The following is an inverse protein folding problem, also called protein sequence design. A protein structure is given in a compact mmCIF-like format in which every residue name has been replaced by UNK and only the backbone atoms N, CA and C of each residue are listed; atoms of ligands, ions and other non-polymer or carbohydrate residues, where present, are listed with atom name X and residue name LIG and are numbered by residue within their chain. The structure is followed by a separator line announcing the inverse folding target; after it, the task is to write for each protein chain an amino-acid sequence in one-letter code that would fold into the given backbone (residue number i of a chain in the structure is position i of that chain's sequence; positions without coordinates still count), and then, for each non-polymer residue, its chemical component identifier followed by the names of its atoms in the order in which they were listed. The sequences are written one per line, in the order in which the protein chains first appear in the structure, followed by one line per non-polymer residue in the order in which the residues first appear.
data_IF_235588903157
#
_entry.id   IF_235588903157
#
_cell.length_a   1.000
_cell.length_b   1.000
_cell.length_c   1.000
_cell.angle_alpha   90.00
_cell.angle_beta   90.00
_cell.angle_gamma   90.00
#
_symmetry.space_group_name_H-M   'P 1'
#
loop_
_entity.id
_entity.type
_entity.pdbx_description
1 polymer ?
#
# COMPACT_ATOMS: atom_id res chain seq x y z
N UNK A 1 -17.13 6.58 33.28
CA UNK A 1 -16.59 5.13 33.83
C UNK A 1 -15.64 4.29 32.80
N UNK A 2 -14.48 4.35 33.36
CA UNK A 2 -13.24 4.18 32.21
C UNK A 2 -13.45 2.63 32.01
N UNK A 3 -13.96 2.16 30.34
CA UNK A 3 -14.38 0.67 30.68
C UNK A 3 -12.70 0.19 30.48
N UNK A 4 -12.89 -0.63 31.37
CA UNK A 4 -12.07 -1.38 31.56
C UNK A 4 -12.41 -2.64 30.47
N UNK A 5 -11.34 -2.74 29.35
CA UNK A 5 -11.31 -3.90 29.08
C UNK A 5 -10.32 -4.98 29.71
N UNK A 6 -10.64 -6.29 29.98
CA UNK A 6 -10.33 -7.45 30.49
C UNK A 6 -8.76 -7.49 29.79
N UNK A 7 -7.51 -7.63 30.54
CA UNK A 7 -6.61 -7.97 30.09
C UNK A 7 -6.83 -9.89 29.37
N UNK A 8 -7.70 -10.19 28.38
CA UNK A 8 -7.77 -11.31 27.82
C UNK A 8 -6.15 -11.37 27.38
N UNK A 9 -5.56 -11.99 28.21
CA UNK A 9 -3.98 -12.64 27.46
C UNK A 9 -4.88 -13.57 26.84
N UNK A 10 -4.30 -13.28 25.42
CA UNK A 10 -4.66 -14.01 24.19
C UNK A 10 -3.73 -15.41 24.20
N UNK A 11 -4.12 -16.19 25.54
CA UNK A 11 -3.27 -17.25 25.36
C UNK A 11 -3.21 -18.59 24.10
N UNK A 12 -2.84 -17.75 23.30
CA UNK A 12 -2.47 -18.85 21.82
C UNK A 12 -1.32 -19.81 22.30
N UNK A 13 -2.30 -21.03 22.41
CA UNK A 13 -1.44 -22.29 22.26
C UNK A 13 -1.02 -22.49 21.18
N UNK A 14 -0.10 -21.95 20.55
CA UNK A 14 0.64 -22.17 19.25
C UNK A 14 0.57 -23.89 18.86
N UNK A 15 -0.47 -24.05 18.77
CA UNK A 15 -0.18 -26.08 17.95
C UNK A 15 0.37 -25.23 16.50
N UNK A 16 1.42 -25.83 16.54
CA UNK A 16 2.10 -25.30 14.97
C UNK A 16 1.75 -26.35 13.83
N UNK A 17 0.39 -25.81 13.12
CA UNK A 17 0.15 -26.78 11.94
C UNK A 17 0.44 -25.80 10.96
N UNK A 18 1.50 -25.70 10.08
CA UNK A 18 1.89 -24.74 9.47
C UNK A 18 0.95 -24.89 7.73
N UNK A 19 -0.16 -24.25 7.95
CA UNK A 19 -0.62 -24.00 6.80
C UNK A 19 -0.09 -22.93 5.90
N UNK A 20 0.79 -24.21 4.87
CA UNK A 20 1.66 -23.51 4.04
C UNK A 20 1.98 -24.54 2.35
N UNK A 21 1.81 -23.77 1.68
CA UNK A 21 1.61 -24.20 0.68
C UNK A 21 2.99 -24.05 -0.48
N UNK A 22 3.39 -25.55 -0.85
CA UNK A 22 4.54 -25.46 -1.54
C UNK A 22 4.39 -25.82 -2.90
N UNK A 23 4.99 -24.87 -3.67
CA UNK A 23 4.54 -25.17 -5.74
C UNK A 23 6.07 -25.11 -5.86
N UNK A 24 5.44 -26.17 -7.12
CA UNK A 24 6.64 -25.96 -8.39
C UNK A 24 6.10 -25.94 -9.59
N UNK A 25 6.33 -24.98 -10.76
CA UNK A 25 6.44 -25.12 -11.92
C UNK A 25 7.49 -25.63 -12.84
N UNK A 26 7.43 -25.19 -14.27
CA UNK A 26 8.18 -25.64 -14.92
C UNK A 26 9.71 -24.95 -14.34
N UNK A 27 9.97 -23.75 -14.83
CA UNK A 27 10.96 -23.07 -14.01
C UNK A 27 11.16 -22.57 -12.74
N UNK A 28 10.10 -21.66 -12.15
CA UNK A 28 10.58 -21.89 -10.50
C UNK A 28 10.46 -23.39 -9.74
N UNK A 29 11.54 -23.49 -8.99
CA UNK A 29 11.28 -24.65 -8.08
C UNK A 29 11.66 -24.26 -6.44
N UNK A 30 11.29 -23.24 -5.96
CA UNK A 30 11.21 -22.60 -5.09
C UNK A 30 10.09 -21.39 -4.53
N UNK A 31 9.00 -22.07 -4.50
CA UNK A 31 7.66 -21.08 -3.93
C UNK A 31 7.17 -21.50 -3.15
N UNK A 32 6.59 -20.55 -1.58
CA UNK A 32 6.04 -21.01 -0.47
C UNK A 32 4.99 -19.65 -0.77
N UNK A 33 4.04 -20.06 -0.12
CA UNK A 33 3.08 -19.71 -0.02
C UNK A 33 2.08 -19.79 1.56
N UNK A 34 1.89 -18.72 2.10
CA UNK A 34 2.37 -18.91 3.58
C UNK A 34 0.91 -18.33 4.38
N UNK A 35 0.03 -19.33 3.40
CA UNK A 35 -1.05 -20.14 3.96
C UNK A 35 -2.22 -20.83 2.79
N UNK A 36 -2.71 -21.55 3.49
CA UNK A 36 -3.73 -22.66 2.83
C UNK A 36 -5.19 -22.56 2.44
N UNK A 37 -5.51 -20.79 2.78
CA UNK A 37 -6.51 -19.81 2.51
C UNK A 37 -6.63 -19.29 1.63
N UNK A 38 -6.61 -19.72 -0.02
CA UNK A 38 -5.95 -18.82 -1.32
C UNK A 38 -7.45 -18.78 -2.15
N UNK A 39 -7.66 -18.03 -2.71
CA UNK A 39 -8.59 -17.97 -3.96
C UNK A 39 -8.17 -18.94 -5.14
N UNK A 40 -9.07 -18.94 -5.82
CA UNK A 40 -8.79 -20.58 -7.21
C UNK A 40 -7.94 -19.34 -8.53
N UNK A 41 -8.35 -18.27 -7.97
CA UNK A 41 -8.12 -17.01 -9.34
C UNK A 41 -6.55 -16.59 -8.85
N UNK A 42 -6.14 -16.46 -7.52
CA UNK A 42 -4.90 -16.13 -7.02
C UNK A 42 -4.11 -18.02 -7.23
N UNK A 43 -4.40 -18.47 -7.24
CA UNK A 43 -3.67 -19.60 -6.96
C UNK A 43 -3.51 -20.24 -8.52
N UNK A 44 -4.15 -19.91 -9.67
CA UNK A 44 -3.91 -20.12 -10.85
C UNK A 44 -3.13 -19.41 -11.68
N UNK A 45 -2.83 -17.71 -10.99
CA UNK A 45 -2.26 -16.82 -11.69
C UNK A 45 -0.63 -16.83 -11.01
N UNK A 46 -0.59 -18.45 -9.84
CA UNK A 46 0.55 -18.14 -9.40
C UNK A 46 1.29 -19.74 -9.98
N UNK A 47 0.38 -20.52 -10.20
CA UNK A 47 1.17 -21.55 -11.37
C UNK A 47 1.49 -21.28 -12.90
N UNK A 48 0.72 -19.94 -13.22
CA UNK A 48 0.79 -19.47 -14.15
C UNK A 48 2.33 -18.83 -14.61
N UNK A 49 2.71 -17.96 -13.39
CA UNK A 49 3.99 -17.54 -13.39
C UNK A 49 5.14 -18.40 -12.97
N UNK A 50 5.15 -19.29 -12.21
CA UNK A 50 5.87 -20.23 -12.01
C UNK A 50 6.33 -21.12 -13.12
N UNK A 51 5.65 -20.70 -14.19
CA UNK A 51 6.17 -21.26 -15.64
C UNK A 51 6.66 -20.87 -16.61
N UNK A 52 6.75 -19.51 -16.04
CA UNK A 52 7.53 -18.62 -16.90
C UNK A 52 9.04 -18.56 -16.58
N UNK A 53 10.13 -18.21 -17.60
CA UNK A 53 11.15 -18.64 -17.87
C UNK A 53 11.71 -17.63 -17.13
N UNK A 54 10.96 -16.51 -16.61
CA UNK A 54 12.02 -15.38 -16.14
C UNK A 54 12.13 -15.75 -14.52
N UNK A 55 11.60 -16.65 -13.92
CA UNK A 55 11.38 -17.02 -12.68
C UNK A 55 12.52 -17.89 -12.35
N UNK A 56 12.92 -18.58 -13.40
CA UNK A 56 14.17 -19.58 -13.16
C UNK A 56 14.97 -19.72 -12.53
N UNK A 57 15.29 -20.32 -11.30
CA UNK A 57 16.23 -20.19 -9.86
C UNK A 57 15.29 -19.16 -8.94
N UNK A 58 13.79 -18.56 -9.36
CA UNK A 58 14.13 -17.79 -8.03
C UNK A 58 13.51 -18.50 -7.01
N UNK A 59 13.68 -17.58 -5.90
CA UNK A 59 12.93 -17.82 -4.35
C UNK A 59 11.67 -17.00 -4.46
N UNK A 60 10.43 -17.21 -4.46
CA UNK A 60 9.53 -16.54 -4.52
C UNK A 60 8.68 -17.13 -3.47
N UNK A 61 8.31 -15.56 -2.32
CA UNK A 61 7.45 -15.98 -0.88
C UNK A 61 6.48 -15.31 -1.27
N UNK A 62 5.24 -15.68 -0.65
CA UNK A 62 3.86 -15.03 -1.18
C UNK A 62 3.23 -15.01 0.49
N UNK A 63 3.16 -14.24 0.89
CA UNK A 63 2.56 -13.82 2.36
C UNK A 63 0.73 -13.73 2.43
N UNK A 64 0.37 -13.90 3.19
CA UNK A 64 -0.95 -14.78 4.22
C UNK A 64 -2.16 -14.30 3.44
N UNK A 65 -1.86 -12.68 3.16
CA UNK A 65 -2.94 -11.67 2.54
C UNK A 65 -2.54 -12.13 1.47
N UNK A 66 -2.22 -12.85 0.16
CA UNK A 66 -2.41 -13.18 -1.23
C UNK A 66 -3.75 -13.20 -1.62
N UNK A 67 -3.94 -12.62 -2.65
CA UNK A 67 -4.88 -12.24 -3.04
C UNK A 67 -4.80 -12.22 -4.78
N UNK A 68 -5.76 -12.29 -5.70
CA UNK A 68 -5.58 -12.01 -7.13
C UNK A 68 -5.02 -10.39 -7.43
N UNK A 69 -4.28 -10.48 -8.18
CA UNK A 69 -3.76 -9.02 -8.73
C UNK A 69 -4.17 -8.94 -10.07
N UNK A 70 -3.78 -7.80 -10.88
CA UNK A 70 -3.94 -7.54 -12.42
C UNK A 70 -2.94 -8.68 -13.27
N UNK A 71 -1.75 -9.17 -12.99
CA UNK A 71 -0.91 -9.74 -13.79
C UNK A 71 0.32 -10.56 -12.85
N UNK A 72 0.19 -10.91 -11.66
CA UNK A 72 0.65 -11.03 -10.57
C UNK A 72 -0.13 -10.90 -9.14
N UNK A 73 -0.04 -12.27 -8.57
CA UNK A 73 -0.48 -11.71 -7.35
C UNK A 73 -0.57 -10.81 -6.37
N UNK A 74 -0.77 -10.54 -5.36
CA UNK A 74 -0.50 -9.25 -4.19
C UNK A 74 -0.07 -10.02 -2.86
N UNK A 75 0.89 -9.58 -2.25
CA UNK A 75 1.67 -10.49 -1.21
C UNK A 75 3.51 -11.48 -2.16
N UNK A 76 3.22 -10.65 -3.03
CA UNK A 76 4.29 -11.76 -4.10
C UNK A 76 5.88 -10.83 -3.37
N UNK A 77 6.51 -11.49 -2.96
CA UNK A 77 8.08 -11.03 -2.95
C UNK A 77 9.02 -12.26 -3.50
N UNK A 78 10.00 -11.38 -4.16
CA UNK A 78 11.16 -12.61 -4.87
C UNK A 78 12.51 -11.34 -5.21
N UNK A 79 13.43 -12.18 -5.00
CA UNK A 79 14.84 -11.39 -5.17
C UNK A 79 15.11 -10.61 -6.60
N UNK A 80 15.77 -9.22 -6.75
CA UNK A 80 15.88 -8.93 -7.86
C UNK A 80 17.04 -9.14 -8.49
N UNK A 81 17.15 -9.36 -9.82
CA UNK A 81 17.96 -10.25 -10.79
C UNK A 81 18.30 -8.77 -11.45
N UNK A 82 18.22 -9.44 -12.59
CA UNK A 82 18.80 -8.32 -14.08
C UNK A 82 17.99 -7.95 -14.73
N UNK A 83 16.49 -8.40 -14.65
CA UNK A 83 15.33 -8.17 -15.46
C UNK A 83 13.96 -7.40 -14.54
N UNK A 84 13.07 -7.25 -14.80
CA UNK A 84 11.78 -5.98 -14.32
C UNK A 84 10.59 -6.18 -15.45
N UNK A 85 9.20 -7.29 -14.94
CA UNK A 85 8.52 -6.29 -15.02
C UNK A 85 7.61 -5.67 -14.37
N UNK A 86 7.36 -4.73 -15.25
CA UNK A 86 6.46 -3.16 -14.58
C UNK A 86 5.28 -3.80 -13.39
N UNK A 87 4.40 -4.52 -14.23
CA UNK A 87 3.67 -5.72 -13.79
C UNK A 87 3.67 -6.08 -12.21
N UNK A 88 4.70 -6.49 -11.95
CA UNK A 88 5.69 -6.96 -10.60
C UNK A 88 5.50 -6.00 -9.57
N UNK A 89 5.46 -5.05 -10.10
CA UNK A 89 5.58 -3.78 -9.19
C UNK A 89 3.95 -3.26 -8.78
N UNK A 90 3.21 -3.17 -10.49
CA UNK A 90 2.17 -2.50 -10.32
C UNK A 90 1.82 -1.44 -10.91
N UNK A 91 0.61 -0.36 -10.94
CA UNK A 91 0.61 0.96 -11.39
C UNK A 91 0.51 1.78 -10.30
N UNK A 92 0.31 1.06 -8.75
CA UNK A 92 0.26 2.19 -7.42
C UNK A 92 1.71 2.08 -7.07
N UNK A 93 2.86 2.39 -7.57
CA UNK A 93 4.17 2.25 -7.72
C UNK A 93 4.24 3.07 -6.05
N UNK A 94 5.38 2.19 -5.13
CA UNK A 94 5.41 3.57 -3.93
C UNK A 94 3.81 3.15 -2.49
N UNK A 95 3.14 2.51 -3.32
CA UNK A 95 1.98 2.44 -2.11
C UNK A 95 2.17 2.23 -0.98
N UNK A 96 2.23 2.73 -0.15
CA UNK A 96 2.00 2.88 1.40
C UNK A 96 1.38 3.28 2.37
N UNK A 97 2.01 3.00 4.19
CA UNK A 97 1.30 3.13 4.91
C UNK A 97 2.07 4.14 5.86
N UNK A 98 1.74 5.58 5.99
CA UNK A 98 2.05 5.96 6.96
C UNK A 98 1.06 6.01 8.51
N UNK A 99 2.04 6.02 9.96
CA UNK A 99 1.25 6.31 10.85
C UNK A 99 1.85 6.71 11.75
N UNK A 100 1.26 7.72 12.52
CA UNK A 100 1.75 8.80 13.33
C UNK A 100 0.90 8.81 14.55
N UNK A 101 1.67 8.50 15.77
CA UNK A 101 1.44 8.81 16.64
C UNK A 101 1.85 10.08 17.49
N UNK A 102 0.52 10.76 18.33
CA UNK A 102 0.58 11.73 18.95
C UNK A 102 0.45 11.40 20.51
N UNK A 103 0.98 12.47 21.03
CA UNK A 103 0.41 13.10 22.67
C UNK A 103 -0.63 13.63 23.00
N UNK A 104 -1.65 13.60 22.13
CA UNK A 104 -3.19 14.40 22.87
C UNK A 104 -3.64 13.24 22.46
N UNK A 105 -4.48 13.36 23.77
CA UNK A 105 -5.44 12.32 24.60
C UNK A 105 -6.80 12.43 23.70
N UNK A 106 -7.12 11.12 23.39
CA UNK A 106 -8.60 10.73 22.59
C UNK A 106 -10.07 11.26 23.34
N UNK A 107 -10.58 12.06 22.75
CA UNK A 107 -11.87 12.32 23.04
C UNK A 107 -12.74 12.02 22.12
N UNK A 108 -14.05 11.88 22.44
CA UNK A 108 -14.80 11.17 21.53
C UNK A 108 -15.79 12.08 20.63
N UNK A 109 -16.10 12.78 22.08
CA UNK A 109 -16.59 14.36 21.27
C UNK A 109 -16.45 15.20 20.53
N UNK A 110 -15.11 15.09 19.78
CA UNK A 110 -14.47 15.72 18.86
C UNK A 110 -14.43 15.00 17.49
N UNK A 111 -14.60 13.76 17.29
CA UNK A 111 -14.78 13.28 16.63
C UNK A 111 -15.09 13.52 15.30
N UNK A 112 -16.63 13.73 15.86
CA UNK A 112 -17.25 15.15 13.88
C UNK A 112 -16.74 16.14 13.50
N UNK A 113 -16.11 16.65 14.18
CA UNK A 113 -15.36 18.16 14.08
C UNK A 113 -14.01 17.84 13.54
N UNK A 114 -12.74 16.48 13.83
CA UNK A 114 -11.94 16.31 13.19
C UNK A 114 -12.61 15.49 11.79
N UNK A 115 -13.40 14.81 11.64
CA UNK A 115 -13.58 13.69 10.08
C UNK A 115 -14.36 15.31 9.21
N UNK A 116 -14.55 15.83 10.00
CA UNK A 116 -15.04 17.39 8.92
C UNK A 116 -13.88 18.18 8.32
N UNK A 117 -13.29 18.65 9.65
CA UNK A 117 -11.80 18.74 8.80
C UNK A 117 -10.95 18.46 7.76
N UNK A 118 -11.00 17.06 8.43
CA UNK A 118 -9.85 15.60 7.75
C UNK A 118 -10.63 16.32 6.74
N UNK A 119 -11.75 16.13 6.00
CA UNK A 119 -12.73 16.23 4.69
C UNK A 119 -12.36 17.32 3.76
N UNK A 120 -12.50 18.22 4.55
CA UNK A 120 -12.30 19.73 4.02
C UNK A 120 -10.92 19.97 3.33
N UNK A 121 -9.79 19.21 4.06
CA UNK A 121 -8.51 20.03 3.74
C UNK A 121 -7.49 18.29 3.17
N UNK A 122 -8.27 17.57 3.13
CA UNK A 122 -7.42 16.17 2.18
C UNK A 122 -9.01 15.78 1.14
N UNK A 123 -8.16 15.23 0.17
CA UNK A 123 -9.07 14.86 -0.71
C UNK A 123 -9.34 13.51 -1.24
N UNK A 124 -10.21 13.17 -1.26
CA UNK A 124 -10.47 11.63 -1.51
C UNK A 124 -10.78 11.04 -3.09
N UNK A 125 -11.11 9.76 -3.33
CA UNK A 125 -10.95 9.54 -4.80
C UNK A 125 -10.14 10.25 -5.60
N UNK A 126 -11.54 10.47 -7.16
CA UNK A 126 -10.29 11.28 -8.25
C UNK A 126 -10.77 12.50 -7.64
N UNK A 127 -11.11 13.22 -6.93
CA UNK A 127 -10.80 14.51 -6.63
C UNK A 127 -9.38 15.00 -5.77
N UNK A 128 -9.13 16.06 -6.63
CA UNK A 128 -7.58 16.82 -6.21
C UNK A 128 -7.65 18.13 -5.49
N UNK A 129 -6.54 18.38 -5.07
CA UNK A 129 -6.77 20.15 -4.82
C UNK A 129 -7.00 21.56 -6.13
N UNK A 130 -7.52 21.85 -6.17
CA UNK A 130 -7.52 23.60 -7.00
C UNK A 130 -6.50 24.18 -6.85
N UNK A 131 -5.90 24.43 -5.62
CA UNK A 131 -4.32 24.80 -5.65
C UNK A 131 -3.32 23.97 -4.87
N UNK A 132 -2.05 23.67 -4.85
CA UNK A 132 -1.29 23.19 -4.20
C UNK A 132 -1.48 23.53 -2.85
N UNK A 133 -1.70 22.58 -1.52
CA UNK A 133 -1.26 23.04 -0.37
C UNK A 133 -0.43 22.65 0.03
N UNK A 134 0.82 22.74 -0.74
CA UNK A 134 2.20 22.73 -0.39
C UNK A 134 3.37 23.50 -1.31
N UNK A 135 4.60 23.84 -0.66
CA UNK A 135 5.66 24.46 -0.91
C UNK A 135 6.14 23.49 -2.81
N UNK A 136 6.13 24.08 -3.86
CA UNK A 136 6.45 23.07 -4.48
C UNK A 136 7.94 22.97 -4.53
N UNK A 137 8.59 23.78 -4.34
CA UNK A 137 10.14 23.64 -4.12
C UNK A 137 10.61 22.62 -3.10
N UNK A 138 9.55 22.37 -1.94
CA UNK A 138 10.11 21.39 -1.32
C UNK A 138 9.62 20.27 -2.10
N UNK A 139 9.07 19.83 -2.82
CA UNK A 139 8.50 19.21 -3.46
C UNK A 139 9.85 18.55 -4.64
N UNK A 140 10.30 19.43 -5.45
CA UNK A 140 11.71 19.15 -6.33
C UNK A 140 13.35 19.05 -5.61
N UNK A 141 12.96 19.45 -4.45
CA UNK A 141 14.33 19.10 -3.24
C UNK A 141 13.83 17.84 -2.78
N UNK A 142 12.86 17.27 -2.09
CA UNK A 142 12.68 15.92 -1.80
C UNK A 142 12.80 15.03 -3.35
N UNK A 143 12.46 15.11 -4.02
CA UNK A 143 12.60 14.24 -5.48
C UNK A 143 14.00 14.11 -5.53
N UNK A 144 14.64 15.31 -5.40
CA UNK A 144 16.09 15.38 -5.65
C UNK A 144 17.46 14.33 -5.02
N UNK A 145 16.44 14.81 -3.60
CA UNK A 145 17.66 14.06 -2.35
C UNK A 145 17.07 12.33 -2.36
N UNK A 146 15.57 12.31 -2.46
CA UNK A 146 15.67 10.76 -2.79
C UNK A 146 16.32 9.88 -4.02
N UNK A 147 16.12 10.63 -5.28
CA UNK A 147 16.83 10.27 -6.54
C UNK A 147 18.50 10.40 -5.88
N UNK A 148 19.09 11.05 -5.13
CA UNK A 148 20.34 11.08 -5.02
C UNK A 148 20.86 9.72 -4.20
N UNK A 149 20.07 9.85 -3.30
CA UNK A 149 20.27 8.45 -2.39
C UNK A 149 20.26 7.28 -2.82
N UNK A 150 18.72 6.69 -3.70
CA UNK A 150 19.12 5.69 -4.70
C UNK A 150 20.09 5.57 -5.50
N UNK A 151 20.74 6.55 -6.42
CA UNK A 151 22.02 6.60 -6.76
C UNK A 151 22.83 6.01 -6.07
N UNK A 152 23.05 6.70 -5.36
CA UNK A 152 24.26 6.50 -4.45
C UNK A 152 24.49 5.17 -3.96
N UNK A 153 23.31 4.49 -3.36
CA UNK A 153 22.83 2.74 -2.88
C UNK A 153 23.05 1.79 -4.29
N UNK A 154 22.34 2.27 -5.56
CA UNK A 154 22.70 1.57 -6.77
C UNK A 154 23.04 2.36 -7.86
N UNK A 155 24.25 2.63 -7.78
CA UNK A 155 24.74 3.30 -8.89
C UNK A 155 24.39 3.05 -10.48
N UNK A 156 24.78 1.82 -10.70
CA UNK A 156 24.40 1.17 -11.55
C UNK A 156 22.70 0.80 -12.23
N UNK A 157 22.16 1.22 -11.16
CA UNK A 157 20.76 0.90 -11.58
C UNK A 157 19.80 2.05 -11.73
N UNK A 158 19.88 3.03 -11.21
CA UNK A 158 19.68 4.41 -11.39
C UNK A 158 19.92 5.39 -12.30
N UNK A 159 19.35 6.15 -13.24
CA UNK A 159 19.97 6.52 -14.02
C UNK A 159 19.88 8.22 -13.26
N UNK A 160 20.59 9.37 -14.07
CA UNK A 160 20.72 10.63 -13.66
C UNK A 160 19.61 11.30 -14.26
N UNK A 161 18.69 11.75 -13.55
CA UNK A 161 17.24 12.62 -14.13
C UNK A 161 17.41 13.79 -13.99
N UNK A 162 17.15 14.72 -14.65
CA UNK A 162 16.71 16.17 -14.41
C UNK A 162 15.42 16.78 -13.25
N UNK A 163 15.67 16.90 -12.46
CA UNK A 163 14.73 17.00 -11.09
C UNK A 163 14.25 18.67 -11.04
N UNK A 164 14.81 19.26 -11.85
CA UNK A 164 14.47 21.06 -12.47
C UNK A 164 12.85 20.93 -12.47
N UNK A 165 12.10 21.80 -12.25
CA UNK A 165 11.06 22.36 -12.95
C UNK A 165 11.16 21.90 -14.66
N UNK A 166 12.14 22.11 -15.72
CA UNK A 166 11.97 21.90 -16.70
C UNK A 166 12.21 20.19 -17.32
N UNK A 167 12.96 19.73 -16.04
CA UNK A 167 13.61 18.06 -16.24
C UNK A 167 12.58 17.17 -15.86
N UNK A 168 11.07 18.02 -14.81
CA UNK A 168 9.96 17.34 -14.62
C UNK A 168 9.01 17.67 -15.61
N UNK A 169 8.85 18.76 -16.01
CA UNK A 169 8.32 18.81 -17.68
C UNK A 169 7.87 18.01 -18.64
N UNK A 170 9.58 17.62 -18.40
CA UNK A 170 10.06 16.33 -20.25
C UNK A 170 9.44 15.74 -19.41
N UNK A 171 9.61 14.80 -18.23
CA UNK A 171 9.70 13.91 -17.60
C UNK A 171 8.02 13.46 -17.54
N UNK A 172 7.26 14.42 -17.30
CA UNK A 172 5.54 14.27 -17.60
C UNK A 172 5.23 13.95 -18.96
N UNK A 173 5.28 14.59 -20.15
CA UNK A 173 5.12 14.98 -20.89
C UNK A 173 5.78 13.99 -21.54
N UNK A 174 6.70 13.01 -21.28
CA UNK A 174 7.18 11.43 -21.70
C UNK A 174 6.35 10.48 -21.47
N UNK A 175 5.30 10.14 -19.79
CA UNK A 175 4.96 9.97 -19.81
C UNK A 175 3.30 9.66 -19.62
N UNK A 176 2.97 10.80 -20.63
CA UNK A 176 1.90 11.13 -20.98
C UNK A 176 0.80 12.16 -19.58
N UNK A 177 1.80 12.39 -18.54
CA UNK A 177 1.23 12.92 -17.50
C UNK A 177 0.56 14.69 -17.96
N UNK A 178 -0.66 15.39 -17.28
CA UNK A 178 -0.63 16.50 -17.60
C UNK A 178 -0.21 17.13 -15.71
N UNK A 179 0.34 18.44 -15.74
CA UNK A 179 1.21 18.84 -14.81
C UNK A 179 0.54 19.44 -13.77
N UNK A 180 -0.82 19.74 -14.25
CA UNK A 180 -1.92 19.61 -13.02
C UNK A 180 -2.51 18.47 -12.22
N UNK A 181 -2.52 17.24 -13.04
CA UNK A 181 -2.76 16.44 -12.39
C UNK A 181 -1.34 16.26 -10.92
N UNK A 182 -0.10 16.11 -11.65
CA UNK A 182 1.03 15.74 -10.93
C UNK A 182 0.86 17.13 -10.13
N UNK A 183 0.88 18.18 -9.45
CA UNK A 183 0.88 19.19 -8.59
C UNK A 183 -0.09 18.91 -7.64
N UNK A 184 -1.45 18.78 -8.33
CA UNK A 184 -2.65 19.27 -7.57
C UNK A 184 -3.22 17.91 -7.17
N UNK A 185 -2.52 16.81 -7.04
CA UNK A 185 -2.53 15.07 -6.07
C UNK A 185 -1.99 15.24 -5.38
N UNK A 186 -0.81 16.01 -4.70
CA UNK A 186 -0.79 15.58 -3.77
C UNK A 186 -1.21 16.36 -2.57
N UNK A 187 -1.23 15.97 -1.26
CA UNK A 187 -2.22 16.05 -0.39
C UNK A 187 -3.52 15.49 -0.60
N UNK A 188 -3.72 14.03 -1.65
CA UNK A 188 -4.76 13.54 -1.53
C UNK A 188 -4.84 11.73 -1.53
N UNK A 189 -5.65 11.80 -1.10
CA UNK A 189 -5.83 9.94 -1.05
C UNK A 189 -5.97 8.74 -1.58
N UNK A 190 -6.86 8.90 -2.58
CA UNK A 190 -7.69 8.42 -3.41
C UNK A 190 -8.63 7.38 -3.07
N UNK A 191 -8.79 6.29 -3.98
CA UNK A 191 -10.01 5.23 -3.71
C UNK A 191 -9.25 4.02 -4.03
N UNK A 192 -10.68 2.90 -3.48
CA UNK A 192 -10.24 1.69 -3.18
C UNK A 192 -9.76 1.39 -2.19
N UNK A 193 -8.90 0.71 -1.57
CA UNK A 193 -8.91 0.67 -0.68
C UNK A 193 -7.54 1.73 0.24
N UNK A 194 -7.53 2.50 -0.39
CA UNK A 194 -7.06 3.32 0.29
C UNK A 194 -7.70 4.43 1.52
N UNK A 195 -7.08 4.85 2.45
CA UNK A 195 -8.00 5.46 3.55
C UNK A 195 -7.20 6.51 4.22
N UNK A 196 -8.00 7.55 5.28
CA UNK A 196 -7.56 7.61 6.77
C UNK A 196 -8.08 7.67 8.08
N UNK A 197 -7.37 6.84 8.70
CA UNK A 197 -7.62 6.32 10.04
C UNK A 197 -7.59 7.06 11.26
N UNK A 198 -7.84 7.69 12.23
CA UNK A 198 -7.88 8.16 12.99
C UNK A 198 -8.33 6.95 14.28
N UNK A 199 -7.00 6.58 15.13
CA UNK A 199 -7.08 5.68 16.15
C UNK A 199 -6.67 6.02 17.58
N UNK A 200 -6.91 5.06 18.10
CA UNK A 200 -6.58 4.93 19.68
C UNK A 200 -5.16 4.52 20.03
N UNK A 201 -4.33 4.39 20.85
CA UNK A 201 -3.33 3.61 21.32
C UNK A 201 -3.37 3.17 22.68
N UNK A 202 -2.71 2.43 22.96
CA UNK A 202 -3.24 1.45 24.66
C UNK A 202 -3.04 2.59 25.46
N UNK A 203 -2.13 4.05 25.13
CA UNK A 203 -2.15 4.90 26.25
C UNK A 203 -3.06 6.05 26.38
N UNK A 204 -4.15 5.67 24.89
CA UNK A 204 -5.23 6.41 25.43
C UNK A 204 -5.01 7.61 24.40
N UNK A 205 -4.38 7.87 23.66
CA UNK A 205 -3.63 9.53 22.89
C UNK A 205 -4.26 8.52 21.41
N UNK A 206 -4.22 9.57 20.44
CA UNK A 206 -4.84 10.04 19.27
C UNK A 206 -3.58 9.66 17.93
N UNK A 207 -3.63 8.12 17.44
CA UNK A 207 -2.94 7.77 16.22
C UNK A 207 -3.63 7.99 14.80
N UNK A 208 -3.05 8.33 13.95
CA UNK A 208 -4.10 8.50 12.56
C UNK A 208 -3.27 7.85 11.66
N UNK A 209 -3.47 7.00 10.41
CA UNK A 209 -2.75 6.58 9.39
C UNK A 209 -3.08 7.14 7.75
N UNK A 210 -2.57 7.11 7.33
CA UNK A 210 -2.33 7.44 6.08
C UNK A 210 -2.39 5.78 5.35
N UNK A 211 -2.97 5.51 4.10
CA UNK A 211 -2.90 4.62 2.92
C UNK A 211 -3.12 5.35 1.68
N UNK A 212 -1.99 5.31 1.51
CA UNK A 212 -2.35 6.13 -0.34
C UNK A 212 -0.50 5.67 -0.92
N UNK A 213 -0.21 6.04 -2.37
CA UNK A 213 0.27 6.32 -3.12
C UNK A 213 0.67 7.44 -3.97
N UNK A 214 1.33 6.89 -4.87
CA UNK A 214 2.15 8.00 -6.03
C UNK A 214 0.91 8.25 -7.01
N UNK A 215 -0.25 8.12 -6.70
CA UNK A 215 -1.28 8.43 -7.70
C UNK A 215 -1.36 8.52 -9.07
N UNK A 216 -1.71 9.09 -9.46
CA UNK A 216 -1.86 8.89 -11.36
C UNK A 216 -0.11 8.78 -11.83
N UNK A 217 0.40 8.96 -11.29
CA UNK A 217 1.56 9.59 -11.19
C UNK A 217 2.57 7.95 -11.36
N UNK A 218 2.20 6.42 -10.57
CA UNK A 218 2.35 5.98 -10.62
C UNK A 218 1.88 5.00 -11.52
N UNK A 219 0.58 5.06 -11.65
CA UNK A 219 0.27 4.41 -12.69
C UNK A 219 0.38 4.83 -14.17
N UNK A 220 0.83 6.20 -14.58
CA UNK A 220 1.18 6.95 -16.21
C UNK A 220 2.63 6.09 -16.22
N UNK A 221 3.49 6.11 -15.42
CA UNK A 221 5.05 5.14 -15.02
C UNK A 221 4.55 3.85 -15.79
N UNK A 222 3.83 2.69 -15.04
CA UNK A 222 3.50 1.58 -14.60
C UNK A 222 3.13 1.60 -16.85
N UNK A 223 2.17 2.34 -17.53
CA UNK A 223 1.75 2.25 -18.17
C UNK A 223 2.81 2.71 -19.39
N UNK A 224 3.56 3.39 -19.17
CA UNK A 224 4.53 3.94 -20.34
C UNK A 224 5.71 2.31 -20.21
N UNK A 225 6.23 2.00 -19.28
CA UNK A 225 6.95 1.06 -19.25
C UNK A 225 6.63 -0.32 -19.53
N UNK A 226 5.36 -0.41 -19.44
CA UNK A 226 4.45 -1.98 -19.57
C UNK A 226 4.45 -2.07 -21.30
N UNK A 227 4.10 -0.46 -21.79
CA UNK A 227 4.48 -0.90 -23.42
C UNK A 227 5.52 -0.81 -24.23
N UNK A 228 6.26 -0.14 -23.30
CA UNK A 228 8.23 -0.28 -23.56
C UNK A 228 8.40 -1.86 -23.55
N UNK A 229 8.17 -2.51 -22.52
CA UNK A 229 8.76 -3.85 -22.50
C UNK A 229 8.00 -4.58 -23.30
N UNK A 230 6.60 -4.66 -23.51
CA UNK A 230 5.71 -5.14 -25.07
C UNK A 230 6.63 -4.66 -26.39
N UNK A 231 7.19 -3.99 -26.21
CA UNK A 231 8.04 -3.59 -27.58
C UNK A 231 8.89 -3.99 -27.85
N UNK A 232 9.50 -4.19 -26.60
CA UNK A 232 11.30 -5.27 -26.50
C UNK A 232 10.63 -6.33 -26.36
N UNK A 233 10.13 -7.26 -26.34
CA UNK A 233 10.08 -8.29 -26.25
C UNK A 233 8.84 -9.16 -27.25
N UNK A 234 9.21 -9.92 -28.29
CA UNK A 234 8.62 -10.63 -28.76
C UNK A 234 7.26 -11.41 -28.53
N UNK A 235 6.85 -11.43 -27.21
CA UNK A 235 5.50 -11.38 -26.27
C UNK A 235 5.04 -10.70 -25.54
N UNK A 236 3.47 -10.39 -25.70
CA UNK A 236 2.59 -9.66 -24.83
C UNK A 236 2.84 -9.83 -22.99
N UNK A 237 3.96 -10.22 -22.64
CA UNK A 237 5.08 -10.75 -21.70
C UNK A 237 5.57 -10.03 -21.61
N UNK A 238 6.47 -8.91 -21.98
CA UNK A 238 7.87 -8.64 -22.18
C UNK A 238 8.19 -8.15 -20.28
N UNK A 239 9.74 -8.29 -20.52
CA UNK A 239 10.11 -7.56 -19.17
C UNK A 239 11.32 -6.71 -19.91
N UNK A 240 11.51 -5.72 -19.02
CA UNK A 240 12.91 -5.27 -19.20
C UNK A 240 13.94 -5.66 -18.20
N UNK A 241 15.29 -5.11 -19.52
CA UNK A 241 16.46 -5.42 -19.35
C UNK A 241 17.44 -4.11 -19.46
N UNK A 242 18.82 -4.06 -19.04
CA UNK A 242 20.07 -3.49 -19.12
C UNK A 242 19.41 -1.92 -19.31
N UNK A 243 19.17 -0.92 -20.16
CA UNK A 243 18.84 0.88 -20.08
C UNK A 243 17.40 1.11 -20.45
N UNK A 244 16.70 -0.40 -20.14
CA UNK A 244 14.87 0.19 -20.24
C UNK A 244 14.79 -0.30 -18.94
N UNK A 245 15.09 -0.81 -18.32
CA UNK A 245 15.29 -1.51 -16.79
C UNK A 245 15.45 -0.28 -16.28
N UNK A 246 16.79 -0.02 -16.28
CA UNK A 246 17.39 1.06 -15.49
C UNK A 246 16.48 2.70 -15.69
N UNK A 247 15.99 3.05 -16.69
CA UNK A 247 14.99 3.74 -17.06
C UNK A 247 13.96 3.65 -16.04
N UNK A 248 13.39 2.40 -16.07
CA UNK A 248 11.98 2.01 -15.26
C UNK A 248 12.14 2.09 -13.65
N UNK A 249 13.66 1.72 -13.08
CA UNK A 249 14.19 1.82 -11.50
C UNK A 249 14.07 3.76 -11.70
N UNK A 250 14.53 4.11 -12.14
CA UNK A 250 14.92 5.58 -12.41
C UNK A 250 13.46 6.34 -11.89
N UNK A 251 12.48 5.52 -12.97
CA UNK A 251 11.28 6.68 -12.73
C UNK A 251 10.33 6.26 -11.44
N UNK A 252 10.23 4.75 -11.33
CA UNK A 252 9.93 3.96 -10.05
C UNK A 252 10.40 5.04 -8.44
N UNK A 253 11.69 5.17 -8.59
CA UNK A 253 12.77 5.69 -7.73
C UNK A 253 11.82 7.32 -7.57
N UNK A 254 11.35 8.07 -8.29
CA UNK A 254 10.38 9.62 -8.64
C UNK A 254 9.71 9.07 -8.22
N UNK A 255 8.37 8.08 -8.64
CA UNK A 255 7.31 7.65 -8.00
C UNK A 255 7.25 7.29 -6.91
N UNK A 256 8.27 6.63 -5.87
CA UNK A 256 8.35 6.80 -4.68
C UNK A 256 8.73 7.70 -3.74
N UNK A 257 9.59 8.26 -3.94
CA UNK A 257 9.00 9.74 -3.08
C UNK A 257 8.77 10.64 -3.80
N UNK A 258 7.91 10.33 -4.62
CA UNK A 258 6.66 11.68 -4.97
C UNK A 258 5.40 10.70 -4.05
N UNK A 259 5.25 10.09 -3.61
CA UNK A 259 4.03 8.96 -2.93
C UNK A 259 4.75 9.55 -0.99
N UNK A 260 5.97 8.87 -1.17
CA UNK A 260 6.37 9.81 0.19
C UNK A 260 5.84 11.30 0.95
N UNK A 261 6.41 12.09 -0.69
CA UNK A 261 6.02 13.32 0.11
C UNK A 261 4.27 13.69 0.13
N UNK A 262 3.80 12.77 -0.84
CA UNK A 262 2.48 12.84 -0.40
C UNK A 262 2.09 13.00 0.58
N UNK A 263 2.18 11.66 1.18
CA UNK A 263 1.95 11.39 2.63
C UNK A 263 2.53 11.91 3.92
N UNK A 264 3.44 12.72 3.96
CA UNK A 264 4.44 13.89 4.62
C UNK A 264 3.07 15.32 4.02
N UNK A 265 2.28 15.12 3.52
CA UNK A 265 1.57 16.51 3.12
C UNK A 265 0.56 15.90 3.41
N UNK A 266 -0.42 14.66 3.55
CA UNK A 266 -1.54 14.34 4.10
C UNK A 266 -1.06 14.04 5.92
N UNK A 267 0.10 13.79 6.56
CA UNK A 267 0.22 13.59 7.45
C UNK A 267 -0.17 14.80 8.27
N UNK A 268 0.70 16.29 7.87
CA UNK A 268 0.35 17.48 8.17
C UNK A 268 -1.08 17.97 8.20
N UNK A 269 -1.59 17.52 6.99
CA UNK A 269 -3.18 18.24 6.70
C UNK A 269 -3.72 17.34 8.09
N UNK A 270 -3.52 16.22 8.44
CA UNK A 270 -4.83 15.42 9.21
C UNK A 270 -4.12 16.24 10.72
N UNK A 271 -2.59 16.47 11.25
CA UNK A 271 -2.91 16.64 12.41
C UNK A 271 -3.02 17.82 12.35
N UNK A 272 -2.94 18.81 11.53
CA UNK A 272 -3.59 19.98 11.11
C UNK A 272 -5.32 20.39 11.28
N UNK A 273 -5.58 19.08 11.34
CA UNK A 273 -7.07 18.78 11.44
C UNK A 273 -7.38 18.37 12.62
N UNK A 274 -7.18 17.45 13.52
CA UNK A 274 -6.78 16.81 14.89
C UNK A 274 -7.02 17.71 16.33
N UNK A 275 -5.83 19.18 15.34
CA UNK A 275 -5.79 20.31 16.28
C UNK A 275 -6.76 21.07 16.33
N UNK A 276 -6.99 21.35 15.46
CA UNK A 276 -8.42 22.12 15.06
C UNK A 276 -9.92 21.33 15.64
N UNK A 277 -10.09 20.31 15.34
CA UNK A 277 -11.17 19.81 15.65
C UNK A 277 -11.44 19.56 17.21
N UNK A 278 -9.95 19.50 18.06
CA UNK A 278 -10.42 18.60 19.14
C UNK A 278 -10.12 20.49 20.24
N UNK A 279 -9.55 21.48 19.51
CA UNK A 279 -9.17 22.51 19.96
C UNK A 279 -8.03 22.61 20.77
N UNK A 280 -7.29 21.67 20.88
CA UNK A 280 -5.67 21.30 22.01
C UNK A 280 -4.60 21.31 20.73
N UNK A 281 -3.87 21.57 21.38
CA UNK A 281 -2.46 21.36 20.67
C UNK A 281 -2.27 19.93 20.60
N UNK A 282 -1.56 19.35 19.59
CA UNK A 282 -0.85 17.73 19.70
C UNK A 282 0.47 17.94 19.01
N UNK A 283 1.51 17.35 19.03
CA UNK A 283 2.84 16.87 18.19
C UNK A 283 2.68 15.31 18.20
N UNK A 284 3.52 15.12 16.82
CA UNK A 284 4.00 13.68 16.74
C UNK A 284 5.13 13.52 17.26
N UNK A 285 4.73 12.07 18.08
CA UNK A 285 6.01 12.08 19.08
C UNK A 285 6.68 10.68 18.37
N UNK A 286 5.67 9.81 17.60
CA UNK A 286 6.31 8.75 16.46
C UNK A 286 6.01 8.94 15.15
N UNK A 287 6.46 8.38 14.42
CA UNK A 287 5.94 8.06 12.55
C UNK A 287 6.61 6.75 12.37
N UNK A 288 5.88 6.04 11.58
CA UNK A 288 6.43 4.82 10.96
C UNK A 288 5.64 4.88 9.80
N UNK A 289 6.82 4.51 8.44
CA UNK A 289 6.33 4.45 7.17
C UNK A 289 6.83 3.16 6.99
N UNK A 290 5.68 2.47 5.56
CA UNK A 290 5.79 1.28 5.19
C UNK A 290 5.42 0.75 3.74
N UNK A 291 6.23 0.98 3.05
CA UNK A 291 5.82 0.55 1.70
C UNK A 291 5.76 -1.16 1.36
N UNK A 292 4.96 -0.98 0.21
CA UNK A 292 4.52 -2.05 -0.65
C UNK A 292 4.37 -2.34 -1.73
N UNK A 293 4.60 -1.91 -2.69
CA UNK A 293 4.64 -1.86 -4.04
C UNK A 293 6.36 -1.31 -4.58
N UNK A 294 7.23 -1.81 -4.49
CA UNK A 294 8.69 -1.52 -5.15
C UNK A 294 9.77 -2.10 -5.43
N UNK A 295 10.27 -2.11 -5.26
CA UNK A 295 12.24 -2.94 -5.44
C UNK A 295 12.63 -2.02 -4.17
N UNK A 296 13.51 -3.05 -3.41
CA UNK A 296 14.19 -2.80 -2.69
C UNK A 296 15.52 -2.57 -2.75
N UNK A 297 16.10 -1.54 -2.60
CA UNK A 297 17.81 -2.11 -2.69
C UNK A 297 18.71 -1.92 -1.82
N UNK A 298 18.70 -1.96 -0.70
CA UNK A 298 19.19 -2.00 0.41
C UNK A 298 19.22 -4.15 0.24
N UNK A 299 17.94 -4.47 0.31
CA UNK A 299 17.56 -5.92 -0.05
C UNK A 299 18.01 -6.64 -1.76
N UNK A 300 17.78 -5.43 -2.43
CA UNK A 300 17.56 -6.01 -3.17
C UNK A 300 16.35 -7.13 -4.12
N UNK A 301 15.15 -6.46 -3.35
CA UNK A 301 13.86 -7.37 -3.25
C UNK A 301 13.26 -6.85 -3.96
N UNK A 302 12.16 -7.44 -4.62
CA UNK A 302 10.97 -7.04 -5.59
C UNK A 302 9.72 -7.35 -4.73
N UNK A 303 8.73 -6.11 -3.72
CA UNK A 303 7.37 -6.66 -3.39
C UNK A 303 6.23 -6.01 -4.22
N UNK A 304 5.22 -7.00 -4.18
CA UNK A 304 3.91 -6.48 -4.53
C UNK A 304 3.18 -6.59 -3.46
N UNK A 305 2.46 -5.91 -2.75
CA UNK A 305 1.47 -6.44 -1.79
C UNK A 305 2.08 -6.59 -0.67
N UNK A 306 3.70 -6.42 -0.03
CA UNK A 306 4.54 -6.90 0.73
C UNK A 306 5.21 -5.93 1.30
N UNK A 307 5.44 -5.94 2.67
CA UNK A 307 6.56 -5.02 3.75
C UNK A 307 7.42 -5.45 3.87
N UNK A 308 8.76 -4.97 4.15
CA UNK A 308 10.37 -5.23 4.28
C UNK A 308 10.31 -5.58 5.74
N UNK A 309 10.20 -6.53 6.40
CA UNK A 309 10.31 -6.99 7.46
C UNK A 309 11.82 -7.75 7.90
N UNK A 310 12.96 -6.49 7.64
CA UNK A 310 14.30 -7.14 8.38
C UNK A 310 14.22 -6.86 9.84
N UNK A 311 15.69 -7.55 10.94
CA UNK A 311 15.11 -7.44 12.35
C UNK A 311 15.25 -6.04 12.99
N UNK A 312 14.02 -6.09 13.60
CA UNK A 312 14.11 -4.60 14.24
C UNK A 312 13.31 -3.71 13.83
N UNK A 313 12.88 -3.94 12.80
CA UNK A 313 12.39 -3.02 11.82
C UNK A 313 11.03 -2.86 12.24
N UNK A 314 10.32 -1.52 12.36
CA UNK A 314 9.08 -1.01 13.26
C UNK A 314 7.98 -1.08 11.69
N UNK A 315 7.32 -1.62 11.93
CA UNK A 315 6.12 -1.36 10.41
C UNK A 315 5.18 -1.85 11.06
N UNK A 316 4.12 -1.45 9.89
CA UNK A 316 2.53 -1.49 10.42
C UNK A 316 1.59 -2.42 9.21
N UNK A 317 1.00 -2.85 9.96
CA UNK A 317 -0.32 -4.02 9.43
C UNK A 317 -1.84 -3.70 9.19
N UNK A 318 -2.13 -2.93 8.62
CA UNK A 318 -3.54 -2.47 8.68
C UNK A 318 -4.31 -3.97 8.29
N UNK A 319 -6.00 -3.51 9.08
CA UNK A 319 -6.69 -5.15 8.96
C UNK A 319 -7.90 -4.41 8.11
N UNK A 320 -8.65 -3.93 8.52
CA UNK A 320 -9.78 -3.13 7.94
C UNK A 320 -10.59 -2.43 8.60
N UNK A 321 -11.57 -1.74 8.46
CA UNK A 321 -12.15 -0.08 8.58
C UNK A 321 -12.34 -0.51 10.27
N UNK A 322 -13.10 -1.82 10.49
CA UNK A 322 -13.40 -2.16 12.28
C UNK A 322 -12.14 -2.86 12.87
N UNK A 323 -11.31 -3.26 12.36
CA UNK A 323 -10.43 -3.58 13.33
C UNK A 323 -9.17 -3.21 13.53
N UNK A 324 -8.76 -2.70 12.80
CA UNK A 324 -7.83 -1.46 12.99
C UNK A 324 -6.41 -1.69 12.51
N UNK A 325 -5.54 -1.42 12.95
CA UNK A 325 -4.17 -2.30 12.60
C UNK A 325 -3.06 -2.77 13.88
N UNK A 326 -1.85 -3.21 13.29
CA UNK A 326 -1.11 -3.49 14.12
C UNK A 326 0.59 -2.96 14.33
N UNK A 327 1.39 -2.42 15.08
CA UNK A 327 2.53 -1.57 15.25
C UNK A 327 3.41 -3.22 15.39
N UNK A 328 4.46 -3.24 14.89
CA UNK A 328 4.68 -4.97 15.27
C UNK A 328 6.48 -4.48 14.39
N UNK A 329 7.62 -4.82 14.96
CA UNK A 329 8.36 -5.66 14.40
C UNK A 329 8.73 -6.57 13.78
N UNK A 330 9.70 -6.51 12.22
CA UNK A 330 10.38 -7.71 11.93
C UNK A 330 11.21 -8.39 12.83
N UNK A 331 11.41 -9.69 12.32
CA UNK A 331 12.13 -10.98 12.51
C UNK A 331 13.27 -10.82 12.01
N UNK A 332 13.37 -10.28 10.64
CA UNK A 332 14.43 -10.58 9.54
C UNK A 332 14.35 -11.93 9.13
N UNK A 333 13.28 -12.98 9.00
CA UNK A 333 12.96 -14.30 8.70
C UNK A 333 13.23 -14.87 7.35
N UNK A 334 14.87 -15.05 6.63
CA UNK A 334 15.01 -15.14 4.96
C UNK A 334 14.40 -16.01 4.76
N UNK A 335 13.62 -16.84 5.22
CA UNK A 335 12.52 -17.81 4.73
C UNK A 335 11.62 -17.03 4.03
N UNK A 336 10.94 -16.14 4.40
CA UNK A 336 10.15 -15.04 4.49
C UNK A 336 10.58 -13.97 3.11
N UNK A 337 12.17 -14.27 2.97
CA UNK A 337 12.48 -13.16 1.92
C UNK A 337 12.34 -11.68 3.24
N UNK A 338 12.77 -11.71 4.35
CA UNK A 338 12.52 -10.99 5.16
C UNK A 338 11.87 -9.58 5.27
N UNK A 339 10.51 -10.26 4.67
CA UNK A 339 9.03 -9.90 4.89
C UNK A 339 7.78 -10.29 5.37
N UNK A 340 6.76 -9.39 5.21
CA UNK A 340 5.49 -9.12 5.91
C UNK A 340 4.32 -9.09 5.26
N UNK A 341 3.13 -9.25 5.26
CA UNK A 341 1.77 -9.12 4.86
C UNK A 341 1.66 -7.34 5.09
N UNK A 342 1.31 -6.40 3.85
CA UNK A 342 0.58 -5.12 4.10
C UNK A 342 -0.41 -4.95 4.54
N UNK A 343 -0.96 -5.83 4.76
CA UNK A 343 -2.64 -5.98 5.27
C UNK A 343 -3.16 -7.54 5.52
N UNK A 344 -4.47 -7.34 5.68
CA UNK A 344 -5.44 -8.48 5.75
C UNK A 344 -5.49 -9.18 4.96
N UNK A 345 -5.26 -8.99 3.37
CA UNK A 345 -5.63 -9.61 1.88
C UNK A 345 -7.27 -9.91 2.38
N UNK A 346 -8.09 -10.16 1.02
CA UNK A 346 -9.40 -9.80 0.74
C UNK A 346 -9.72 -11.06 0.63
N UNK A 347 -11.07 -11.35 1.13
CA UNK A 347 -11.65 -13.09 1.08
C UNK A 347 -12.59 -13.15 -0.64
N UNK A 348 -12.90 -11.81 -0.64
CA UNK A 348 -13.27 -11.72 -2.47
C UNK A 348 -12.75 -10.66 -3.06
N UNK A 349 -13.37 -11.00 -4.41
CA UNK A 349 -13.32 -9.64 -5.21
C UNK A 349 -14.17 -8.71 -4.74
N UNK A 350 -14.09 -7.75 -5.24
CA UNK A 350 -14.53 -6.44 -5.30
C UNK A 350 -16.28 -6.65 -5.68
N UNK A 351 -16.27 -6.84 -6.98
CA UNK A 351 -17.47 -7.28 -7.90
C UNK A 351 -18.40 -7.81 -6.83
N UNK A 352 -18.01 -9.30 -6.08
CA UNK A 352 -18.54 -10.18 -5.19
C UNK A 352 -18.96 -9.89 -4.08
N UNK A 353 -18.00 -9.02 -3.37
CA UNK A 353 -18.49 -7.94 -2.06
C UNK A 353 -19.87 -6.92 -2.18
N UNK A 354 -19.63 -6.64 -3.46
CA UNK A 354 -21.02 -5.49 -3.80
C UNK A 354 -22.28 -6.16 -3.99
N UNK A 355 -22.46 -7.51 -4.75
CA UNK A 355 -23.20 -8.52 -4.82
C UNK A 355 -23.62 -9.10 -3.19
N UNK A 356 -22.43 -9.39 -2.40
CA UNK A 356 -23.20 -10.74 -1.57
C UNK A 356 -22.96 -9.70 -0.06
N UNK A 357 -22.33 -8.40 0.10
CA UNK A 357 -22.76 -7.92 1.63
C UNK A 357 -23.75 -7.47 1.58
N UNK A 358 -24.52 -7.25 2.95
CA UNK A 358 -26.07 -6.72 3.04
C UNK A 358 -25.16 -5.34 3.42
N UNK A 359 -25.75 -4.51 3.11
CA UNK A 359 -25.45 -3.06 3.80
C UNK A 359 -25.94 -2.86 5.50
N UNK A 360 -27.13 -3.39 5.81
CA UNK A 360 -27.49 -3.22 7.37
C UNK A 360 -26.30 -4.42 8.34
N UNK A 361 -25.94 -5.18 7.59
CA UNK A 361 -24.79 -6.23 8.34
C UNK A 361 -23.52 -5.24 8.44
N UNK A 362 -23.38 -4.56 7.10
CA UNK A 362 -21.97 -3.68 7.15
C UNK A 362 -22.01 -2.09 8.16
N UNK A 363 -23.22 -1.81 8.07
CA UNK A 363 -23.35 -0.85 9.14
C UNK A 363 -23.26 -1.36 10.72
N UNK A 364 -24.14 -2.27 11.03
CA UNK A 364 -23.60 -3.36 12.46
C UNK A 364 -22.47 -3.39 12.55
N UNK A 365 -22.08 -4.31 11.76
CA UNK A 365 -20.16 -4.67 11.76
C UNK A 365 -19.41 -3.24 12.18
N UNK A 366 -19.63 -1.75 11.82
CA UNK A 366 -19.15 -0.48 12.09
C UNK A 366 -19.35 0.27 13.16
N UNK A 367 -20.25 -0.57 13.92
CA UNK A 367 -20.52 0.23 15.33
C UNK A 367 -20.02 0.49 15.94
N UNK A 368 -19.90 1.55 16.71
CA UNK A 368 -18.89 1.64 17.87
C UNK A 368 -17.69 2.68 16.91
N UNK A 369 -17.70 2.90 15.67
CA UNK A 369 -16.47 3.63 14.78
C UNK A 369 -17.08 4.67 13.97
N UNK A 370 -16.68 6.19 14.51
CA UNK A 370 -17.36 7.39 13.63
C UNK A 370 -17.53 7.26 12.51
N UNK A 371 -17.42 7.15 11.08
CA UNK A 371 -17.16 7.31 10.04
C UNK A 371 -18.61 7.85 9.25
N UNK A 372 -18.42 8.48 8.32
CA UNK A 372 -19.47 9.24 7.14
C UNK A 372 -19.43 8.45 5.91
N UNK A 373 -18.14 7.22 6.19
CA UNK A 373 -17.80 6.65 4.70
C UNK A 373 -19.00 5.23 4.96
N UNK A 374 -19.16 5.01 5.62
CA UNK A 374 -20.12 3.30 5.96
C UNK A 374 -21.67 3.63 4.64
N UNK A 375 -21.70 3.06 3.63
CA UNK A 375 -22.63 3.15 2.71
C UNK A 375 -22.43 2.51 1.46
N UNK A 376 -23.46 2.25 0.40
CA UNK A 376 -23.26 1.80 -0.84
C UNK A 376 -21.81 2.10 -1.88
N UNK A 377 -21.48 2.57 -1.53
CA UNK A 377 -20.12 3.27 -1.96
C UNK A 377 -19.12 2.66 -1.72
N UNK A 378 -18.86 1.91 -0.58
CA UNK A 378 -18.43 1.93 0.47
C UNK A 378 -18.15 0.01 0.60
N UNK A 379 -19.24 -0.18 0.28
CA UNK A 379 -19.46 -1.80 0.72
C UNK A 379 -18.66 -3.09 0.23
N UNK A 380 -17.98 -2.67 -0.84
CA UNK A 380 -16.85 -3.52 -1.16
C UNK A 380 -15.12 -3.72 -0.09
N UNK A 381 -15.29 -2.52 0.36
CA UNK A 381 -14.26 -2.09 1.44
C UNK A 381 -14.86 -2.47 3.11
N UNK A 382 -16.07 -2.87 2.85
CA UNK A 382 -16.10 -3.33 4.87
C UNK A 382 -15.74 -4.69 5.21
N UNK A 383 -15.35 -4.83 6.71
CA UNK A 383 -14.57 -5.73 6.94
C UNK A 383 -14.96 -7.32 6.65
N UNK A 384 -16.08 -7.62 6.43
CA UNK A 384 -16.43 -8.91 5.55
C UNK A 384 -15.72 -8.70 4.33
N UNK A 385 -15.24 -8.30 3.74
CA UNK A 385 -14.41 -8.56 2.41
C UNK A 385 -12.91 -8.87 2.71
N UNK A 386 -12.52 -8.68 3.42
CA UNK A 386 -11.54 -9.14 4.68
C UNK A 386 -11.12 -10.46 5.25
N UNK A 387 -10.38 -10.74 5.52
CA UNK A 387 -9.60 -11.71 6.19
C UNK A 387 -9.72 -11.71 7.63
N UNK A 388 -9.72 -12.99 8.12
CA UNK A 388 -9.88 -12.54 10.15
C UNK A 388 -8.47 -12.34 10.14
N UNK A 389 -8.50 -11.39 11.05
CA UNK A 389 -7.13 -10.47 11.55
C UNK A 389 -6.94 -11.66 12.51
N UNK A 390 -7.32 -13.07 13.23
CA UNK A 390 -6.64 -13.20 13.95
C UNK A 390 -6.17 -14.72 13.60
N UNK A 391 -6.52 -14.99 12.01
CA UNK A 391 -5.92 -16.00 11.05
C UNK A 391 -4.43 -15.53 10.90
N UNK A 392 -4.75 -14.03 10.39
CA UNK A 392 -3.44 -13.37 9.99
C UNK A 392 -2.33 -13.10 10.74
N UNK A 393 -2.91 -12.81 12.25
CA UNK A 393 -1.61 -12.75 13.46
C UNK A 393 -1.31 -14.03 13.63
N UNK A 394 -2.21 -15.34 13.52
CA UNK A 394 -1.04 -16.57 13.78
C UNK A 394 -0.02 -16.65 13.00
N UNK A 395 -0.50 -16.78 11.27
CA UNK A 395 0.32 -16.74 10.26
C UNK A 395 1.61 -16.14 10.42
N UNK A 396 1.48 -14.67 10.91
CA UNK A 396 2.29 -13.78 10.28
C UNK A 396 3.70 -13.62 11.63
N UNK A 397 2.95 -14.89 12.78
CA UNK A 397 4.00 -15.05 13.66
C UNK A 397 5.30 -15.73 13.53
N UNK A 398 6.13 -15.98 12.92
CA UNK A 398 7.18 -16.41 12.15
C UNK A 398 8.17 -15.42 11.89
N UNK A 399 7.27 -13.95 11.26
CA UNK A 399 7.58 -13.41 10.40
C UNK A 399 8.00 -11.79 11.00
N UNK A 400 6.94 -11.52 12.17
CA UNK A 400 6.59 -10.27 12.82
C UNK A 400 6.42 -10.90 14.25
N UNK A 401 7.46 -9.81 15.40
CA UNK A 401 6.77 -9.68 16.50
C UNK A 401 5.58 -8.53 17.00
N UNK A 402 3.91 -8.60 17.19
CA UNK A 402 3.48 -7.05 17.03
C UNK A 402 3.83 -6.52 19.07
N UNK A 403 3.88 -5.87 18.74
CA UNK A 403 4.26 -4.33 19.68
C UNK A 403 2.66 -4.03 20.74
N UNK A 404 1.59 -3.45 19.64
CA UNK A 404 0.20 -3.20 19.88
C UNK A 404 -0.29 -3.42 19.21
N UNK A 405 -2.04 -2.86 19.52
CA UNK A 405 -3.25 -3.12 18.52
C UNK A 405 -3.13 -0.66 18.47
N UNK A 406 -3.70 -0.39 17.25
CA UNK A 406 -4.13 0.79 17.49
C UNK A 406 -5.40 0.60 16.71
N UNK A 407 -6.38 1.06 17.74
CA UNK A 407 -7.86 0.19 17.40
C UNK A 407 -8.67 1.78 16.61
N UNK A 408 -9.06 1.61 15.55
CA UNK A 408 -9.95 2.80 14.86
C UNK A 408 -11.10 3.63 15.51
N UNK A 409 -11.16 4.84 15.66
CA UNK A 409 -12.54 5.50 16.03
C UNK A 409 -12.77 6.24 15.05
N UNK A 410 -11.66 6.66 14.09
CA UNK A 410 -12.43 7.26 12.54
C UNK A 410 -11.94 6.70 11.70
N UNK A 411 -13.00 6.45 10.40
CA UNK A 411 -12.15 5.92 9.51
C UNK A 411 -12.73 6.54 8.60
N UNK A 412 -11.88 6.96 7.54
CA UNK A 412 -12.57 7.86 6.02
C UNK A 412 -12.02 6.65 4.87
N UNK A 413 -13.15 6.45 3.95
CA UNK A 413 -12.52 6.40 2.70
C UNK A 413 -13.43 6.89 1.34
N UNK A 414 -13.06 7.03 -0.01
CA UNK A 414 -14.00 8.11 -0.77
C UNK A 414 -14.85 6.82 -0.70
N UNK A 415 -16.30 7.62 -0.98
CA UNK A 415 -17.16 7.60 -1.16
C UNK A 415 -18.14 7.10 -2.55
N UNK A 416 -17.37 8.09 -3.25
CA UNK A 416 -17.55 7.59 -5.04
C UNK A 416 -16.80 6.43 -5.45
N UNK A 417 -17.83 5.66 -5.46
CA UNK A 417 -17.93 4.27 -6.94
C UNK A 417 -16.42 4.59 -7.55
N UNK A 418 -15.28 4.25 -7.26
CA UNK A 418 -13.89 4.34 -8.07
C UNK A 418 -14.24 2.93 -9.39
N UNK A 419 -15.13 3.15 -9.92
CA UNK A 419 -15.19 1.78 -11.00
C UNK A 419 -13.35 1.57 -11.71
N UNK A 420 -13.14 0.81 -10.58
CA UNK A 420 -11.69 0.44 -11.03
C UNK A 420 -12.08 -0.61 -12.60
N UNK A 421 -13.16 -0.78 -12.71
CA UNK A 421 -12.79 -1.60 -14.74
C UNK A 421 -13.82 -0.51 -15.63
N UNK A 422 -12.86 0.91 -15.15
CA UNK A 422 -12.14 1.75 -16.26
C UNK A 422 -11.15 0.71 -16.82
N UNK A 423 -11.20 -0.56 -17.32
CA UNK A 423 -10.47 -0.94 -18.43
C UNK A 423 -10.17 -0.11 -19.96
N UNK A 424 -8.84 0.75 -19.30
CA UNK A 424 -8.59 1.53 -20.51
C UNK A 424 -8.15 0.52 -21.47
N UNK A 425 -8.92 0.75 -22.48
CA UNK A 425 -9.17 -0.32 -23.55
C UNK A 425 -7.85 -0.54 -24.41
N UNK A 426 -7.04 -1.15 -24.35
CA UNK A 426 -5.64 -1.31 -24.99
C UNK A 426 -5.62 -1.48 -26.58
N UNK A 427 -7.05 -1.39 -26.76
CA UNK A 427 -7.01 -2.15 -27.91
C UNK A 427 -8.20 -0.87 -28.74
N UNK A 428 -8.13 0.24 -28.83
CA UNK A 428 -8.92 1.34 -29.57
C UNK A 428 -7.69 2.24 -30.25
N UNK A 429 -6.35 1.85 -30.34
CA UNK A 429 -5.68 2.69 -31.33
C UNK A 429 -4.86 1.34 -32.09
N UNK A 430 -5.88 0.82 -32.57
CA UNK A 430 -5.28 0.14 -33.71
C UNK A 430 -6.21 0.29 -35.55
N UNK A 431 -6.48 1.84 -35.87
CA UNK A 431 -6.46 2.31 -37.16
C UNK A 431 -5.82 3.16 -37.72
#
# INVERSE_FOLDING_TARGET
MPLLYPHETWGIGFQNQKNMLELKGKYCKDCKIYTDNIEQDALSMIYHFLDHPMFEQSKIRIMPDVHAGKDIVVGFTVPFTDHVNPDHVGGDIGCSVSTAITDLPVNEADYPAIEKTIRENVKFGMTIHEKSVYDVKQLYKHLQTRLGEARQQWPEMVNNMDVTEKGITAFLKRIDMSEHMFYHSIGTVGGGNHFVEVGVTPEGNYAFTAHCGSRNLGQKVWKYWKLEACKLADSAKGYLTGEAMRGYITDMVISQAYAEYNHKVIDRLVLEAIISGSGKKATITEQIYTTHNYIDFGMKMLRKGAVAAPEGKKLVIPFNMRDGLIICHGKGNEDWNCSAPHGAGRLMSRAAAKELIDLDEYKEAMKGIYSTSVGTGTIDESPMAYKDPKEILQLIADTVEVEYFIKPVINMKATNSYDSSVEIDINEEQD
#
